data_IF_079326446637
#
_entry.id   IF_079326446637
#
_cell.length_a   1.000
_cell.length_b   1.000
_cell.length_c   1.000
_cell.angle_alpha   90.00
_cell.angle_beta   90.00
_cell.angle_gamma   90.00
#
_symmetry.space_group_name_H-M   'P 1'
#
loop_
_entity.id
_entity.type
_entity.pdbx_description
1 polymer ?
#
# COMPACT_ATOMS: atom_id res chain seq x y z
N UNK A 1 -6.40 -3.13 -14.49
CA UNK A 1 -5.46 -3.50 -13.04
C UNK A 1 -5.08 -2.34 -12.82
N UNK A 2 -5.17 -1.34 -11.60
CA UNK A 2 -4.90 -0.23 -10.82
C UNK A 2 -3.46 -0.01 -10.64
N UNK A 3 -2.51 1.15 -11.25
CA UNK A 3 -0.83 1.01 -10.84
C UNK A 3 -1.21 0.61 -8.83
N UNK A 4 -1.98 1.26 -8.24
CA UNK A 4 -2.05 1.35 -6.57
C UNK A 4 -2.19 0.33 -6.08
N UNK A 5 -3.53 -0.51 -7.34
CA UNK A 5 -3.76 -2.09 -6.59
C UNK A 5 -2.97 -3.17 -6.74
N UNK A 6 -1.88 -2.77 -7.84
CA UNK A 6 -0.89 -3.48 -8.28
C UNK A 6 0.63 -3.59 -6.96
N UNK A 7 0.79 -2.12 -6.76
CA UNK A 7 1.52 -1.86 -5.50
C UNK A 7 1.47 -2.48 -4.26
N UNK A 8 0.11 -2.44 -3.95
CA UNK A 8 -0.35 -2.43 -2.91
C UNK A 8 -0.35 -4.15 -2.63
N UNK A 9 -0.40 -4.61 -3.69
CA UNK A 9 -0.56 -6.22 -3.85
C UNK A 9 0.67 -6.70 -3.47
N UNK A 10 2.01 -6.13 -4.00
CA UNK A 10 3.46 -6.85 -3.85
C UNK A 10 3.92 -6.11 -2.72
N UNK A 11 3.40 -5.05 -2.28
CA UNK A 11 3.82 -4.74 -0.90
C UNK A 11 3.42 -5.89 0.30
N UNK A 12 2.18 -5.96 0.01
CA UNK A 12 1.56 -7.15 0.99
C UNK A 12 2.14 -8.12 1.04
N UNK A 13 2.56 -9.10 -0.36
CA UNK A 13 3.55 -9.85 -0.15
C UNK A 13 4.78 -9.87 0.21
N UNK A 14 5.35 -8.79 -0.35
CA UNK A 14 6.87 -8.71 0.65
C UNK A 14 6.53 -8.45 1.71
N UNK A 15 5.99 -7.74 2.63
CA UNK A 15 5.69 -7.75 4.15
C UNK A 15 5.60 -9.29 4.51
N UNK A 16 4.68 -10.35 4.18
CA UNK A 16 4.55 -11.49 4.31
C UNK A 16 5.73 -12.41 4.30
N UNK A 17 6.35 -12.21 3.06
CA UNK A 17 7.91 -13.04 2.92
C UNK A 17 9.44 -12.35 3.82
N UNK A 18 9.07 -10.99 4.27
CA UNK A 18 10.26 -10.35 4.80
C UNK A 18 10.10 -10.83 6.53
N UNK A 19 11.45 -11.35 6.96
CA UNK A 19 11.63 -12.23 7.99
C UNK A 19 12.20 -10.95 9.06
N UNK A 20 12.74 -9.80 8.22
CA UNK A 20 13.57 -8.86 8.54
C UNK A 20 13.16 -8.30 9.49
N UNK A 21 12.62 -7.90 10.83
CA UNK A 21 11.58 -7.32 12.05
C UNK A 21 11.66 -6.00 11.24
N UNK A 22 12.85 -5.07 10.86
CA UNK A 22 13.18 -3.67 10.96
C UNK A 22 12.71 -3.22 9.22
N UNK A 23 12.27 -4.13 8.66
CA UNK A 23 12.45 -3.82 7.17
C UNK A 23 10.74 -3.91 7.09
N UNK A 24 10.36 -5.31 7.74
CA UNK A 24 8.92 -5.48 7.98
C UNK A 24 8.09 -4.25 8.87
N UNK A 25 8.66 -3.61 9.38
CA UNK A 25 8.10 -2.53 9.95
C UNK A 25 8.03 -1.53 9.17
N UNK A 26 8.79 -0.88 7.94
CA UNK A 26 8.90 -0.09 7.11
C UNK A 26 8.21 -0.25 5.92
N UNK A 27 8.16 -1.41 5.10
CA UNK A 27 7.20 -2.28 4.36
C UNK A 27 5.68 -2.10 5.02
N UNK A 28 5.15 -2.15 6.43
CA UNK A 28 3.65 -1.96 6.99
C UNK A 28 3.70 -0.47 6.74
N UNK A 29 4.55 0.29 6.86
CA UNK A 29 4.51 1.91 7.04
C UNK A 29 4.01 2.32 5.54
N UNK A 30 4.78 1.69 4.62
CA UNK A 30 4.40 2.11 3.50
C UNK A 30 3.34 1.68 2.46
N UNK A 31 2.61 -0.01 3.11
CA UNK A 31 1.06 -0.10 2.84
C UNK A 31 0.21 0.72 3.53
N UNK A 32 0.11 1.11 4.73
CA UNK A 32 -0.12 2.22 5.11
C UNK A 32 -0.59 3.55 4.16
N UNK A 33 0.70 3.93 4.33
CA UNK A 33 0.86 5.55 3.36
C UNK A 33 0.41 5.25 2.01
N UNK A 34 -0.02 4.39 1.22
CA UNK A 34 -0.23 3.37 0.22
C UNK A 34 -1.42 3.62 0.18
N UNK A 35 -2.33 2.95 1.19
CA UNK A 35 -3.39 3.17 1.40
C UNK A 35 -4.40 3.93 1.42
N UNK A 36 -3.90 5.31 2.55
CA UNK A 36 -4.30 6.26 3.01
C UNK A 36 -4.29 7.23 1.75
N UNK A 37 -3.07 7.31 0.69
CA UNK A 37 -3.18 7.81 -0.78
C UNK A 37 -3.99 7.54 -1.64
N UNK A 38 -4.63 6.18 -1.82
CA UNK A 38 -5.59 5.54 -2.44
C UNK A 38 -6.86 5.72 -2.00
N UNK A 39 -7.46 5.83 -0.73
CA UNK A 39 -8.59 5.94 -0.36
C UNK A 39 -8.95 7.56 -1.21
N UNK A 40 -7.81 8.57 -0.81
CA UNK A 40 -8.29 10.07 -0.87
C UNK A 40 -8.28 10.27 -2.14
N UNK A 41 -7.62 9.61 -3.12
CA UNK A 41 -7.41 9.54 -4.25
C UNK A 41 -8.90 9.23 -5.25
N UNK A 42 -10.00 8.19 -4.31
CA UNK A 42 -10.90 7.32 -4.66
C UNK A 42 -12.02 8.33 -4.53
N UNK A 43 -11.91 9.00 -3.18
CA UNK A 43 -12.84 9.95 -2.98
C UNK A 43 -13.10 11.10 -3.15
N UNK A 44 -11.95 11.84 -3.63
CA UNK A 44 -11.91 12.91 -4.73
C UNK A 44 -12.04 12.56 -6.13
N UNK A 45 -11.98 11.77 -6.55
CA UNK A 45 -13.23 11.57 -7.49
C UNK A 45 -14.55 11.05 -7.81
N UNK A 46 -14.78 10.63 -6.35
CA UNK A 46 -16.64 10.91 -6.30
C UNK A 46 -17.36 12.43 -6.15
N UNK A 47 -16.12 13.48 -6.72
CA UNK A 47 -16.80 15.19 -5.90
C UNK A 47 -16.80 15.44 -7.75
N UNK A 48 -16.31 14.88 -8.66
CA UNK A 48 -16.34 15.25 -10.15
C UNK A 48 -17.12 14.51 -11.14
#
# INVERSE_FOLDING_TARGET
>A
MNLFSYELTRLVDDYFKCDCPKLKSQIREDIQLLTDAFIQTEENKQLI
#
